data_IF_604156892152
#
_entry.id   IF_604156892152
#
_cell.length_a   1.000
_cell.length_b   1.000
_cell.length_c   1.000
_cell.angle_alpha   90.00
_cell.angle_beta   90.00
_cell.angle_gamma   90.00
#
_symmetry.space_group_name_H-M   'P 1'
#
loop_
_entity.id
_entity.type
_entity.pdbx_description
1 polymer ?
#
# COMPACT_ATOMS: atom_id res chain seq x y z
N UNK A 1 3.50 -1.83 1.86
CA UNK A 1 3.61 -0.63 1.62
C UNK A 1 5.40 -1.45 1.77
N UNK A 2 6.34 -0.20 1.33
CA UNK A 2 7.59 -0.57 1.68
C UNK A 2 8.37 -0.21 2.86
N UNK A 3 9.13 -1.59 3.47
CA UNK A 3 9.85 -1.46 5.03
C UNK A 3 10.54 -0.02 5.02
N UNK A 4 10.29 0.66 5.98
CA UNK A 4 10.77 1.96 6.65
C UNK A 4 11.99 1.77 7.14
N UNK A 5 12.45 0.46 7.24
CA UNK A 5 13.89 0.48 7.39
C UNK A 5 14.92 0.40 6.17
N UNK A 6 14.62 -0.26 4.87
CA UNK A 6 14.97 -0.37 4.34
C UNK A 6 14.94 1.26 3.73
N UNK A 7 14.07 2.17 3.35
CA UNK A 7 14.17 3.29 3.21
C UNK A 7 15.03 4.22 4.16
N UNK A 8 15.17 3.76 5.10
CA UNK A 8 16.42 4.88 6.46
C UNK A 8 17.75 4.01 6.06
N UNK A 9 17.99 2.90 6.10
CA UNK A 9 19.72 2.43 5.86
C UNK A 9 19.49 2.94 4.26
N UNK A 10 19.09 2.62 3.59
CA UNK A 10 19.42 2.58 1.96
C UNK A 10 18.42 3.91 1.27
N UNK A 11 17.86 5.32 1.09
CA UNK A 11 17.28 5.47 0.65
C UNK A 11 17.47 6.12 -0.72
N UNK A 12 18.95 6.48 -1.04
CA UNK A 12 19.58 6.56 -2.31
C UNK A 12 18.91 5.63 -3.19
N UNK A 13 18.94 4.51 -2.66
CA UNK A 13 19.24 3.09 -3.61
C UNK A 13 17.25 3.24 -3.78
N UNK A 14 16.50 3.28 -2.67
CA UNK A 14 14.92 3.41 -2.87
C UNK A 14 14.68 4.26 -3.72
N UNK A 15 15.24 5.68 -3.74
CA UNK A 15 15.09 6.62 -4.96
C UNK A 15 15.30 6.17 -6.05
N UNK A 16 16.47 5.61 -6.58
CA UNK A 16 16.68 4.99 -7.77
C UNK A 16 15.90 4.15 -8.38
N UNK A 17 15.69 3.42 -7.50
CA UNK A 17 14.56 2.26 -8.07
C UNK A 17 13.20 2.75 -8.09
N UNK A 18 12.64 3.68 -7.50
CA UNK A 18 11.15 4.32 -7.94
C UNK A 18 11.65 5.45 -8.67
N UNK A 19 12.48 6.14 -9.20
CA UNK A 19 12.51 6.76 -10.15
C UNK A 19 12.18 5.76 -11.50
N UNK A 20 12.87 4.58 -11.70
CA UNK A 20 13.02 3.60 -12.88
C UNK A 20 11.19 3.79 -13.07
N UNK A 21 10.10 4.22 -12.28
CA UNK A 21 8.55 3.86 -12.58
C UNK A 21 8.10 5.32 -12.95
N UNK A 22 8.95 6.13 -13.05
CA UNK A 22 8.38 7.80 -13.72
C UNK A 22 7.18 7.82 -12.84
N UNK A 23 6.91 7.33 -12.12
CA UNK A 23 5.84 8.31 -11.08
C UNK A 23 5.84 9.51 -10.25
N UNK A 24 7.20 9.74 -9.95
CA UNK A 24 7.81 10.83 -9.13
C UNK A 24 7.53 10.61 -7.63
N UNK A 25 7.38 9.27 -7.36
CA UNK A 25 7.58 9.02 -5.82
C UNK A 25 8.56 8.59 -4.96
N UNK A 26 9.79 8.83 -5.74
CA UNK A 26 10.95 9.08 -5.13
C UNK A 26 11.27 10.82 -4.54
N UNK A 27 10.70 11.21 -4.39
CA UNK A 27 10.23 12.54 -3.91
C UNK A 27 9.65 12.52 -2.42
N UNK A 28 8.97 11.25 -2.38
CA UNK A 28 8.03 11.25 -1.26
C UNK A 28 8.88 10.80 0.16
N UNK A 29 10.11 10.31 -0.83
CA UNK A 29 11.17 9.50 0.34
C UNK A 29 11.49 10.56 1.60
N UNK A 30 11.89 11.70 1.49
CA UNK A 30 12.39 12.65 2.47
C UNK A 30 11.33 13.03 3.34
N UNK A 31 9.72 13.42 3.09
CA UNK A 31 8.75 13.28 3.80
C UNK A 31 8.40 11.74 4.75
N UNK A 32 8.57 10.84 4.06
CA UNK A 32 8.63 9.73 5.25
C UNK A 32 9.87 9.49 5.88
N UNK A 33 10.96 9.67 5.67
CA UNK A 33 11.77 10.17 6.65
C UNK A 33 11.98 11.02 7.94
N UNK A 34 11.61 12.26 7.00
CA UNK A 34 11.05 13.51 8.23
C UNK A 34 9.93 13.00 9.37
N UNK A 35 8.70 12.16 8.83
CA UNK A 35 7.77 11.42 9.52
C UNK A 35 8.31 10.29 11.00
N UNK A 36 9.39 9.82 10.18
CA UNK A 36 10.19 8.58 10.84
C UNK A 36 11.05 9.36 11.98
N UNK A 37 11.88 10.46 11.46
CA UNK A 37 12.47 11.03 12.23
C UNK A 37 11.41 11.85 13.64
N UNK A 38 10.95 12.41 13.29
CA UNK A 38 10.09 12.91 14.41
C UNK A 38 9.65 11.93 15.57
N UNK A 39 8.83 10.48 14.21
CA UNK A 39 8.10 9.79 15.35
C UNK A 39 9.79 9.05 16.30
N UNK A 40 10.36 8.42 15.73
CA UNK A 40 11.64 7.95 16.67
C UNK A 40 12.16 9.20 17.99
N UNK A 41 12.07 10.29 17.65
CA UNK A 41 12.42 11.26 18.81
C UNK A 41 11.25 11.18 19.30
N UNK A 42 10.03 11.50 19.19
CA UNK A 42 8.77 11.38 20.44
C UNK A 42 8.79 9.87 20.80
N UNK A 43 9.45 8.62 20.43
CA UNK A 43 9.32 7.74 21.02
C UNK A 43 10.59 7.44 22.07
N UNK A 44 11.45 8.34 21.59
CA UNK A 44 12.91 8.06 22.70
C UNK A 44 12.60 9.19 23.96
N UNK A 45 11.79 10.33 23.56
CA UNK A 45 11.47 10.86 24.82
C UNK A 45 10.51 10.34 25.32
N UNK A 46 9.40 9.33 25.21
CA UNK A 46 8.46 8.29 26.00
C UNK A 46 9.34 7.57 26.66
N UNK A 47 10.37 7.02 26.40
CA UNK A 47 11.49 5.87 27.35
C UNK A 47 12.11 6.79 28.36
N UNK A 48 12.48 7.99 27.80
CA UNK A 48 13.48 8.45 28.77
C UNK A 48 12.13 8.93 30.14
N UNK A 49 11.05 9.64 29.52
CA UNK A 49 10.26 10.10 30.54
C UNK A 49 9.56 8.87 31.74
N UNK A 50 9.09 7.90 30.69
CA UNK A 50 8.69 6.71 31.97
C UNK A 50 10.30 6.13 32.67
N UNK A 51 11.12 6.18 32.09
CA UNK A 51 12.50 5.45 33.12
C UNK A 51 12.57 6.60 34.42
N UNK A 52 12.37 7.93 34.22
CA UNK A 52 12.51 8.94 34.77
C UNK A 52 11.38 8.74 35.96
N UNK A 53 9.62 8.82 35.38
CA UNK A 53 8.46 8.32 36.46
C UNK A 53 8.96 7.01 37.43
N UNK A 54 9.61 5.90 36.71
CA UNK A 54 9.91 4.78 37.74
C UNK A 54 10.96 4.84 38.75
N UNK A 55 11.85 5.79 38.35
CA UNK A 55 12.93 6.00 39.25
C UNK A 55 12.44 6.96 40.38
N UNK A 56 11.63 7.79 39.97
CA UNK A 56 11.27 8.68 41.10
C UNK A 56 10.10 8.50 42.07
N UNK A 57 9.27 7.21 41.19
CA UNK A 57 8.13 6.87 42.26
C UNK A 57 8.90 5.58 43.38
N UNK A 58 9.93 5.21 42.78
CA UNK A 58 10.68 4.46 44.05
C UNK A 58 11.16 5.16 44.60
N UNK A 59 11.66 6.09 44.54
CA UNK A 59 12.55 7.44 45.48
C UNK A 59 11.02 7.60 46.60
N UNK A 60 9.92 8.41 45.87
CA UNK A 60 9.27 8.43 46.76
C UNK A 60 8.72 7.32 47.78
N UNK A 61 8.43 6.47 47.39
CA UNK A 61 8.44 4.94 48.20
C UNK A 61 9.55 4.70 49.60
N UNK A 62 10.49 5.07 49.07
CA UNK A 62 11.51 5.16 49.82
C UNK A 62 12.04 6.41 51.02
N UNK A 63 11.39 7.15 50.39
CA UNK A 63 11.26 8.38 51.70
C UNK A 63 9.65 8.15 52.31
N UNK A 64 8.94 7.91 51.69
CA UNK A 64 7.92 7.41 52.70
C UNK A 64 7.84 6.44 53.81
N UNK A 65 8.57 5.54 53.53
CA UNK A 65 8.75 4.57 54.17
C UNK A 65 9.64 4.84 55.46
N UNK A 66 10.61 6.25 55.13
CA UNK A 66 11.63 6.71 56.26
C UNK A 66 10.90 7.77 57.02
N UNK A 67 9.33 7.77 56.71
CA UNK A 67 9.06 9.05 57.42
C UNK A 67 9.04 10.43 56.83
N UNK A 68 9.84 10.66 55.89
CA UNK A 68 10.05 11.96 55.25
C UNK A 68 9.34 12.15 54.34
N UNK A 69 8.77 13.49 54.20
CA UNK A 69 7.91 14.09 53.13
C UNK A 69 8.47 14.04 51.40
N UNK A 70 7.30 13.69 50.70
CA UNK A 70 8.06 13.46 49.40
C UNK A 70 7.05 14.37 48.47
N UNK A 71 6.85 15.34 48.85
CA UNK A 71 5.28 16.44 48.02
C UNK A 71 5.95 16.73 46.77
N UNK A 72 7.39 17.31 46.52
CA UNK A 72 7.94 17.97 45.31
C UNK A 72 8.34 16.57 44.40
N UNK A 73 8.86 15.51 44.97
CA UNK A 73 8.66 14.26 43.58
C UNK A 73 7.20 13.98 44.01
N UNK A 74 6.66 13.89 44.35
CA UNK A 74 5.29 13.45 43.94
C UNK A 74 4.57 14.92 43.04
N UNK A 75 4.51 15.41 42.81
CA UNK A 75 4.23 16.92 42.06
C UNK A 75 4.85 16.48 40.52
N UNK A 76 6.62 16.44 40.71
CA UNK A 76 7.28 16.16 39.41
C UNK A 76 6.31 14.78 38.87
N UNK A 77 6.50 13.68 39.52
CA UNK A 77 5.90 12.45 38.87
C UNK A 77 4.71 12.63 38.16
N UNK A 78 3.53 13.94 38.81
CA UNK A 78 2.83 14.14 37.89
C UNK A 78 2.58 15.14 36.80
N UNK A 79 3.59 16.08 37.09
CA UNK A 79 3.72 16.33 35.82
C UNK A 79 4.75 15.74 34.68
N UNK A 80 5.47 14.59 34.87
CA UNK A 80 6.15 13.92 34.06
C UNK A 80 4.59 13.00 33.30
N UNK A 81 3.52 12.82 33.97
CA UNK A 81 2.67 11.92 33.43
C UNK A 81 1.92 12.48 32.56
N UNK A 82 1.54 13.71 32.65
CA UNK A 82 0.47 14.81 31.90
C UNK A 82 1.45 15.32 30.88
N UNK A 83 3.11 15.05 30.84
CA UNK A 83 4.25 15.01 29.64
C UNK A 83 3.62 14.08 28.68
N UNK A 84 3.82 12.31 29.38
CA UNK A 84 3.57 11.86 28.95
C UNK A 84 2.29 11.22 28.17
N UNK A 85 1.22 11.79 28.68
CA UNK A 85 -0.07 11.73 28.11
C UNK A 85 0.18 12.56 26.77
N UNK A 86 0.56 13.87 26.53
CA UNK A 86 0.69 14.73 25.33
C UNK A 86 1.36 13.68 24.38
N UNK A 87 2.52 13.59 24.95
CA UNK A 87 3.66 12.70 23.91
C UNK A 87 2.86 11.25 23.67
N UNK A 88 2.16 11.33 23.71
CA UNK A 88 1.64 9.98 23.56
C UNK A 88 0.68 10.06 21.96
N UNK A 89 -0.10 11.34 22.27
CA UNK A 89 -1.21 11.50 21.50
C UNK A 89 0.09 12.31 20.26
N UNK A 90 0.65 12.41 20.61
CA UNK A 90 1.93 13.42 19.26
C UNK A 90 2.26 11.81 18.49
N UNK A 91 3.05 11.21 19.48
CA UNK A 91 3.52 9.21 18.87
C UNK A 91 2.67 9.04 18.00
N UNK A 92 1.05 8.79 18.48
CA UNK A 92 0.16 8.53 17.47
C UNK A 92 -0.26 9.26 16.38
N UNK A 93 -0.09 10.07 16.28
CA UNK A 93 -0.15 11.23 15.47
C UNK A 93 1.17 11.10 13.89
N UNK A 94 1.99 10.94 14.74
CA UNK A 94 3.39 10.91 14.06
C UNK A 94 3.18 9.24 13.26
N UNK A 95 2.63 8.35 13.84
CA UNK A 95 3.07 6.95 13.20
C UNK A 95 2.06 6.88 12.35
N UNK A 96 0.76 7.49 12.02
CA UNK A 96 -0.48 7.44 11.42
C UNK A 96 0.05 8.72 10.21
N UNK A 97 0.72 9.37 10.45
CA UNK A 97 1.74 10.62 9.22
C UNK A 97 2.70 9.11 8.44
N UNK A 98 3.20 8.45 9.10
CA UNK A 98 4.14 7.97 8.27
C UNK A 98 3.37 6.74 7.08
N UNK A 99 2.47 5.70 8.43
CA UNK A 99 1.77 5.06 7.79
C UNK A 99 1.12 5.24 6.59
N UNK A 100 0.29 6.47 6.33
CA UNK A 100 -0.60 7.06 5.36
C UNK A 100 0.84 7.35 4.18
N UNK A 101 2.34 8.34 4.69
CA UNK A 101 3.20 8.06 3.56
C UNK A 101 3.35 7.01 2.73
N UNK A 102 3.84 6.24 3.85
CA UNK A 102 4.43 4.85 3.06
C UNK A 102 3.09 3.88 2.04
N UNK A 103 2.42 4.55 2.45
CA UNK A 103 0.77 3.93 1.66
C UNK A 103 0.42 4.50 0.54
N UNK A 104 1.52 5.74 0.10
CA UNK A 104 1.29 6.70 -1.05
C UNK A 104 2.44 6.33 -1.99
N UNK A 105 3.48 5.30 -1.40
CA UNK A 105 4.50 4.77 -2.32
C UNK A 105 4.71 3.21 -2.86
N UNK A 106 4.55 3.27 -4.02
CA UNK A 106 4.45 2.23 -5.38
C UNK A 106 5.71 1.53 -4.60
N UNK A 107 5.25 0.06 -4.80
CA UNK A 107 6.64 -0.88 -4.73
C UNK A 107 7.36 -0.91 -5.81
N UNK A 108 8.50 -1.27 -5.35
CA UNK A 108 9.93 -1.17 -5.75
C UNK A 108 9.85 -2.12 -6.80
N UNK A 109 10.47 -1.63 -8.51
CA UNK A 109 10.52 -2.67 -9.65
C UNK A 109 11.47 -3.66 -9.16
N UNK A 110 11.21 -4.61 -9.04
CA UNK A 110 12.54 -6.07 -9.37
C UNK A 110 14.08 -5.16 -10.25
N UNK A 111 14.91 -6.36 -10.45
CA UNK A 111 16.16 -5.73 -10.40
C UNK A 111 16.52 -6.41 -12.36
N UNK A 112 15.31 -7.12 -12.32
CA UNK A 112 15.28 -8.14 -13.68
C UNK A 112 14.15 -7.37 -14.48
N UNK A 113 13.53 -6.49 -14.02
CA UNK A 113 12.33 -5.81 -14.67
C UNK A 113 12.64 -4.50 -15.41
N UNK A 114 12.60 -4.52 -17.14
CA UNK A 114 13.51 -3.58 -18.21
C UNK A 114 13.00 -2.09 -17.77
N UNK A 115 14.05 -1.06 -17.48
CA UNK A 115 13.72 0.14 -17.38
C UNK A 115 13.20 0.81 -18.75
N UNK A 116 11.40 1.30 -18.63
CA UNK A 116 10.62 2.08 -19.86
C UNK A 116 9.77 3.50 -19.12
N UNK A 117 9.73 4.12 -19.77
CA UNK A 117 8.73 5.41 -19.27
C UNK A 117 7.34 4.85 -19.65
N UNK A 118 7.13 3.99 -20.66
CA UNK A 118 5.89 3.95 -21.43
C UNK A 118 5.77 2.26 -21.90
N UNK A 119 4.43 1.83 -22.08
CA UNK A 119 4.66 0.53 -22.98
C UNK A 119 5.56 0.38 -24.32
N UNK A 120 5.92 1.12 -24.84
CA UNK A 120 7.12 1.08 -25.90
C UNK A 120 8.48 0.27 -25.51
N UNK A 121 8.71 0.51 -24.03
CA UNK A 121 9.70 0.10 -23.96
C UNK A 121 9.72 -1.79 -23.27
N UNK A 122 8.24 -2.23 -23.21
CA UNK A 122 7.90 -3.50 -23.22
C UNK A 122 8.43 -4.31 -23.84
N UNK A 123 9.51 -5.40 -23.61
CA UNK A 123 9.97 -6.67 -24.44
C UNK A 123 9.49 -7.78 -24.70
N UNK A 124 9.26 -8.14 -25.84
CA UNK A 124 8.64 -9.83 -25.84
C UNK A 124 9.44 -10.52 -25.59
N UNK A 125 8.66 -11.19 -24.57
CA UNK A 125 9.48 -12.51 -24.01
C UNK A 125 9.23 -13.25 -24.98
N UNK A 126 7.96 -14.52 -25.36
CA UNK A 126 7.77 -15.05 -26.50
C UNK A 126 6.71 -15.28 -26.83
N UNK A 127 6.30 -15.87 -28.44
CA UNK A 127 5.42 -15.41 -29.21
C UNK A 127 4.56 -16.77 -29.17
N UNK A 128 3.35 -17.43 -29.01
CA UNK A 128 2.97 -18.58 -29.78
C UNK A 128 1.98 -18.82 -30.32
N UNK A 129 1.78 -19.67 -31.70
CA UNK A 129 1.21 -19.57 -32.54
C UNK A 129 1.25 -18.57 -33.82
N UNK A 130 0.57 -18.79 -35.19
CA UNK A 130 0.72 -18.24 -36.06
C UNK A 130 -0.78 -16.85 -36.10
N UNK A 131 -0.66 -15.69 -35.76
CA UNK A 131 -1.72 -14.69 -36.29
C UNK A 131 -2.78 -15.18 -37.84
N UNK A 132 -3.72 -15.46 -38.18
CA UNK A 132 -4.63 -15.48 -38.76
C UNK A 132 -4.42 -14.63 -40.19
N UNK A 133 -4.48 -14.93 -41.40
CA UNK A 133 -4.28 -13.82 -42.35
C UNK A 133 -6.13 -13.21 -42.84
N UNK A 134 -6.23 -12.46 -42.39
CA UNK A 134 -7.60 -11.75 -42.55
C UNK A 134 -7.92 -10.38 -43.66
N UNK A 135 -8.39 -10.48 -44.39
CA UNK A 135 -8.37 -9.78 -45.60
C UNK A 135 -9.29 -7.82 -45.10
N UNK A 136 -10.48 -8.61 -44.45
CA UNK A 136 -10.84 -7.33 -43.66
C UNK A 136 -11.87 -7.51 -42.51
N UNK A 137 -11.31 -8.23 -41.34
CA UNK A 137 -11.71 -7.83 -40.36
C UNK A 137 -12.75 -7.11 -39.90
N UNK A 138 -13.73 -7.56 -39.45
CA UNK A 138 -14.37 -6.58 -38.67
C UNK A 138 -13.94 -6.89 -36.93
N UNK A 139 -14.29 -5.81 -36.20
CA UNK A 139 -13.69 -5.93 -35.17
C UNK A 139 -15.05 -6.67 -34.16
N UNK A 140 -14.64 -7.14 -32.84
CA UNK A 140 -15.31 -7.79 -31.79
C UNK A 140 -16.66 -7.07 -31.81
N UNK A 141 -16.63 -5.54 -31.71
CA UNK A 141 -17.80 -4.54 -31.61
C UNK A 141 -19.47 -4.92 -32.68
N UNK A 142 -18.51 -4.77 -33.92
CA UNK A 142 -19.65 -4.44 -35.28
C UNK A 142 -20.10 -6.43 -35.16
N UNK A 143 -19.08 -7.56 -34.88
CA UNK A 143 -19.39 -8.83 -35.11
C UNK A 143 -20.50 -8.96 -33.77
N UNK A 144 -20.20 -8.72 -32.45
CA UNK A 144 -20.92 -9.18 -31.28
C UNK A 144 -22.09 -8.65 -31.72
N UNK A 145 -22.56 -7.29 -32.42
CA UNK A 145 -23.87 -6.54 -32.55
C UNK A 145 -24.45 -7.38 -33.59
N UNK A 146 -24.12 -7.64 -34.71
CA UNK A 146 -24.65 -8.07 -35.99
C UNK A 146 -24.97 -9.75 -35.17
N UNK A 147 -23.91 -9.97 -34.63
CA UNK A 147 -24.92 -11.58 -34.14
C UNK A 147 -25.33 -11.77 -32.85
N UNK A 148 -25.97 -10.35 -32.11
CA UNK A 148 -27.02 -10.89 -31.05
C UNK A 148 -26.18 -10.94 -30.16
N UNK A 149 -24.89 -11.07 -30.03
CA UNK A 149 -23.85 -11.72 -28.70
C UNK A 149 -23.95 -10.77 -27.73
N UNK A 150 -24.72 -9.55 -27.38
CA UNK A 150 -24.69 -8.42 -26.94
C UNK A 150 -25.51 -7.43 -27.29
N UNK A 151 -25.52 -6.53 -26.41
CA UNK A 151 -26.57 -5.41 -26.70
C UNK A 151 -25.95 -4.22 -25.98
N UNK A 152 -25.44 -3.18 -27.22
CA UNK A 152 -24.99 -2.28 -26.23
C UNK A 152 -25.91 -1.21 -25.88
N UNK A 153 -27.13 -1.38 -26.55
CA UNK A 153 -28.19 -0.13 -26.28
C UNK A 153 -28.88 -0.41 -25.30
N UNK A 154 -28.84 -1.62 -24.61
CA UNK A 154 -29.73 -2.14 -23.40
C UNK A 154 -28.59 -1.46 -22.39
N UNK A 155 -27.39 -2.31 -22.37
CA UNK A 155 -26.12 -1.77 -21.44
C UNK A 155 -26.13 -0.46 -20.76
N UNK A 156 -26.38 0.17 -21.75
CA UNK A 156 -26.37 1.56 -21.26
C UNK A 156 -27.58 2.19 -21.00
N UNK A 157 -28.80 2.18 -21.27
CA UNK A 157 -29.83 2.37 -20.78
C UNK A 157 -29.88 1.74 -19.20
N UNK A 158 -29.18 0.37 -18.79
CA UNK A 158 -29.26 0.46 -17.87
C UNK A 158 -28.27 0.70 -17.05
N UNK A 159 -27.01 0.69 -17.43
CA UNK A 159 -25.86 1.40 -16.22
C UNK A 159 -25.17 2.29 -17.10
N UNK A 160 -25.04 3.33 -17.93
CA UNK A 160 -24.31 3.97 -18.82
C UNK A 160 -23.22 3.37 -19.67
N UNK A 161 -22.41 4.58 -19.66
CA UNK A 161 -21.15 4.12 -20.58
C UNK A 161 -20.37 3.31 -20.34
N UNK A 162 -19.31 2.42 -20.79
CA UNK A 162 -18.83 1.10 -20.28
C UNK A 162 -19.24 -0.27 -19.87
N UNK A 163 -20.38 -0.16 -20.07
CA UNK A 163 -21.19 -1.47 -19.91
C UNK A 163 -21.74 -2.24 -21.06
N UNK A 164 -21.63 -3.96 -20.69
CA UNK A 164 -22.16 -4.42 -22.08
C UNK A 164 -23.37 -5.48 -22.03
N UNK A 165 -24.03 -5.80 -22.08
CA UNK A 165 -24.91 -6.53 -21.97
C UNK A 165 -25.04 -7.97 -22.66
N UNK A 166 -24.45 -9.19 -22.30
CA UNK A 166 -24.45 -10.26 -22.89
C UNK A 166 -25.84 -10.59 -23.46
N UNK A 167 -26.16 -11.55 -24.88
CA UNK A 167 -27.46 -12.27 -24.64
C UNK A 167 -27.10 -13.56 -25.83
N UNK A 168 -28.18 -14.08 -25.24
CA UNK A 168 -28.26 -15.94 -26.40
C UNK A 168 -26.74 -16.17 -26.12
N UNK A 169 -26.23 -16.20 -27.53
CA UNK A 169 -25.28 -17.46 -27.75
C UNK A 169 -23.92 -16.63 -26.93
N UNK A 170 -23.53 -15.82 -26.61
CA UNK A 170 -22.39 -14.61 -26.31
C UNK A 170 -23.30 -14.93 -24.96
N UNK A 171 -23.76 -14.97 -24.15
CA UNK A 171 -23.92 -15.08 -22.36
C UNK A 171 -23.66 -16.47 -22.16
N UNK A 172 -23.96 -17.31 -23.01
CA UNK A 172 -23.37 -18.72 -22.88
C UNK A 172 -22.04 -18.77 -23.42
N UNK A 173 -21.45 -18.29 -24.10
CA UNK A 173 -19.73 -18.39 -24.17
C UNK A 173 -19.07 -17.65 -23.90
N UNK A 174 -19.76 -16.43 -22.97
CA UNK A 174 -18.63 -16.12 -21.89
C UNK A 174 -18.98 -16.72 -20.39
N UNK A 175 -20.12 -17.39 -20.36
CA UNK A 175 -20.19 -18.03 -19.08
C UNK A 175 -19.01 -19.86 -19.24
N UNK A 176 -18.97 -20.22 -20.83
CA UNK A 176 -18.00 -21.62 -21.00
C UNK A 176 -16.90 -21.33 -20.75
N UNK A 177 -16.46 -20.15 -21.16
CA UNK A 177 -15.03 -19.58 -20.97
C UNK A 177 -14.53 -19.72 -19.29
N UNK A 178 -15.72 -19.00 -18.48
CA UNK A 178 -15.72 -18.94 -17.36
C UNK A 178 -15.08 -20.04 -17.06
N UNK A 179 -16.28 -21.11 -16.99
CA UNK A 179 -16.13 -22.50 -16.50
C UNK A 179 -14.77 -23.25 -16.84
N UNK A 180 -14.47 -22.79 -18.44
CA UNK A 180 -13.37 -23.53 -18.81
C UNK A 180 -12.06 -23.31 -17.91
N UNK A 181 -11.79 -22.11 -17.89
CA UNK A 181 -10.57 -21.29 -16.86
C UNK A 181 -10.58 -21.50 -15.70
N UNK A 182 -11.93 -21.95 -14.95
CA UNK A 182 -11.79 -22.21 -13.42
C UNK A 182 -11.50 -23.74 -13.32
N UNK A 183 -12.24 -24.39 -14.15
CA UNK A 183 -12.11 -26.21 -14.19
C UNK A 183 -10.12 -25.99 -14.64
N UNK A 184 -9.59 -25.95 -15.42
CA UNK A 184 -8.32 -25.92 -16.03
C UNK A 184 -7.99 -25.40 -14.97
N UNK A 185 -7.42 -24.41 -14.22
CA UNK A 185 -6.69 -23.59 -12.96
C UNK A 185 -6.98 -24.96 -11.83
N UNK A 186 -8.32 -25.23 -11.65
CA UNK A 186 -8.40 -26.27 -10.22
C UNK A 186 -8.24 -27.59 -10.63
N UNK A 187 -8.31 -28.24 -11.79
CA UNK A 187 -7.79 -29.47 -11.81
C UNK A 187 -6.36 -29.51 -12.42
N UNK A 188 -5.57 -28.76 -13.08
CA UNK A 188 -4.61 -29.09 -13.69
C UNK A 188 -3.53 -28.25 -12.94
N UNK A 189 -3.70 -26.86 -12.42
CA UNK A 189 -2.75 -26.26 -11.50
C UNK A 189 -2.93 -26.00 -10.20
N UNK A 190 -4.18 -26.67 -9.58
CA UNK A 190 -3.33 -26.70 -8.32
C UNK A 190 -4.02 -25.49 -7.42
N UNK A 191 -5.05 -24.43 -8.00
CA UNK A 191 -5.69 -23.30 -7.71
C UNK A 191 -7.05 -24.15 -6.81
N UNK A 192 -7.66 -23.87 -5.80
CA UNK A 192 -8.40 -24.04 -5.10
C UNK A 192 -9.14 -22.89 -4.54
#
# INVERSE_FOLDING_TARGET
MLDIRLIREKPDFVRARLATRGGGDEAKIDEVLGADAERRKLETVLQQLNADRNRLSKEIGKKLARGETAGELQERVREIGDQIASLNVQAAAAEAEQNNLLLQIANLPHESVPIGKDPNANRVVRSWGEKSRLTKPADHVALGTRLNLFNPEWATKLSGSGFICFTGAGAKLERALINFMIELHTREHGYF
#
